data_IF_986241263811
#
_entry.id   IF_986241263811
#
_cell.length_a   1.000
_cell.length_b   1.000
_cell.length_c   1.000
_cell.angle_alpha   90.00
_cell.angle_beta   90.00
_cell.angle_gamma   90.00
#
_symmetry.space_group_name_H-M   'P 1'
#
loop_
_entity.id
_entity.type
_entity.pdbx_description
1 polymer ?
#
# COMPACT_ATOMS: atom_id res chain seq x y z
N UNK A 1 19.90 -13.67 -7.22
CA UNK A 1 20.45 -12.24 -7.67
C UNK A 1 19.16 -11.86 -8.07
N UNK A 2 18.59 -10.94 -7.44
CA UNK A 2 17.13 -10.17 -8.65
C UNK A 2 17.00 -9.24 -9.81
N UNK A 3 16.13 -9.97 -10.90
CA UNK A 3 16.10 -9.42 -11.91
C UNK A 3 15.83 -8.41 -12.07
N UNK A 4 14.84 -7.38 -13.48
CA UNK A 4 13.93 -6.53 -13.36
C UNK A 4 12.79 -7.03 -13.40
N UNK A 5 12.87 -8.27 -13.89
CA UNK A 5 11.58 -9.43 -13.95
C UNK A 5 10.94 -9.61 -12.60
N UNK A 6 12.61 -9.98 -11.69
CA UNK A 6 11.83 -10.25 -10.16
C UNK A 6 11.09 -9.08 -9.79
N UNK A 7 11.75 -8.24 -9.81
CA UNK A 7 11.73 -6.76 -8.91
C UNK A 7 9.83 -6.64 -9.13
N UNK A 8 9.65 -6.64 -10.80
CA UNK A 8 7.96 -6.42 -11.12
C UNK A 8 7.20 -7.32 -10.35
N UNK A 9 7.81 -8.61 -10.74
CA UNK A 9 6.68 -9.68 -9.87
C UNK A 9 6.49 -9.37 -8.25
N UNK A 10 8.00 -8.76 -7.78
CA UNK A 10 7.36 -8.46 -6.17
C UNK A 10 6.91 -7.55 -6.41
N UNK A 11 6.66 -6.46 -6.76
CA UNK A 11 6.19 -5.47 -7.15
C UNK A 11 4.48 -6.03 -7.15
N UNK A 12 4.61 -6.23 -7.85
CA UNK A 12 2.83 -7.02 -7.91
C UNK A 12 1.84 -7.64 -6.85
N UNK A 13 3.13 -8.74 -6.57
CA UNK A 13 2.87 -9.41 -5.32
C UNK A 13 2.77 -8.40 -4.05
N UNK A 14 3.54 -7.21 -4.28
CA UNK A 14 3.00 -6.72 -2.78
C UNK A 14 1.56 -5.63 -3.09
N UNK A 15 1.49 -5.47 -4.19
CA UNK A 15 0.30 -5.06 -4.65
C UNK A 15 -0.87 -5.56 -4.26
N UNK A 16 -1.02 -7.17 -4.49
CA UNK A 16 -2.17 -8.57 -4.32
C UNK A 16 -2.20 -8.09 -2.59
N UNK A 17 -0.85 -8.48 -2.06
CA UNK A 17 -0.93 -8.54 -0.10
C UNK A 17 -2.10 -7.27 0.31
N UNK A 18 -1.08 -5.91 -0.67
CA UNK A 18 -1.51 -4.84 0.03
C UNK A 18 -3.14 -4.74 -0.10
N UNK A 19 -3.58 -5.30 -1.00
CA UNK A 19 -5.18 -5.64 -1.46
C UNK A 19 -5.82 -6.79 -0.60
N UNK A 20 -5.49 -6.97 0.32
CA UNK A 20 -6.16 -8.09 1.31
C UNK A 20 -5.77 -7.09 2.65
N UNK A 21 -5.64 -6.31 2.86
CA UNK A 21 -5.14 -5.32 3.89
C UNK A 21 -6.15 -4.24 4.17
N UNK A 22 -7.18 -4.32 5.07
CA UNK A 22 -8.52 -3.41 5.36
C UNK A 22 -7.96 -2.47 5.99
N UNK A 23 -8.63 -1.20 5.67
CA UNK A 23 -8.38 0.04 6.79
C UNK A 23 -9.34 -0.36 8.10
N UNK A 24 -9.24 -0.30 9.44
CA UNK A 24 -10.24 -0.35 10.61
C UNK A 24 -11.57 0.22 10.77
N UNK A 25 -11.23 1.63 9.47
CA UNK A 25 -12.80 2.46 9.80
C UNK A 25 -13.40 2.34 8.29
N UNK A 26 -12.90 2.42 7.45
CA UNK A 26 -13.51 1.78 5.90
C UNK A 26 -13.50 0.65 5.48
N UNK A 27 -14.56 -0.18 4.97
CA UNK A 27 -14.27 -1.19 4.55
C UNK A 27 -13.62 -1.95 2.95
N UNK A 28 -12.74 -0.88 3.45
CA UNK A 28 -11.79 -0.82 1.66
C UNK A 28 -10.66 -1.57 1.42
N UNK A 29 -10.12 -1.89 1.28
CA UNK A 29 -8.30 -2.49 1.26
C UNK A 29 -7.03 -1.75 1.50
N UNK A 30 -6.64 -1.03 1.49
CA UNK A 30 -5.56 0.27 2.07
C UNK A 30 -5.25 0.79 0.41
N UNK A 31 -4.87 -0.76 -0.52
CA UNK A 31 -4.26 0.12 -1.85
C UNK A 31 -5.46 0.96 -2.88
N UNK A 32 -6.63 0.27 -2.74
CA UNK A 32 -7.66 0.55 -3.37
C UNK A 32 -8.45 1.84 -2.61
N UNK A 33 -8.40 2.09 -1.81
CA UNK A 33 -8.28 3.41 -0.62
C UNK A 33 -7.51 4.36 -1.44
N UNK A 34 -6.42 4.15 -1.86
CA UNK A 34 -5.09 5.45 -2.60
C UNK A 34 -4.89 5.65 -1.05
N UNK A 35 -4.31 4.83 0.40
CA UNK A 35 -3.17 4.90 0.78
C UNK A 35 -1.89 4.74 0.81
N UNK A 36 -2.05 3.92 -0.16
CA UNK A 36 0.00 3.78 -0.97
C UNK A 36 -0.19 4.67 -2.01
N UNK A 37 1.41 5.64 -1.60
CA UNK A 37 1.91 6.25 -1.90
C UNK A 37 2.59 5.95 -3.13
N UNK A 38 3.76 5.24 -3.09
CA UNK A 38 4.69 4.82 -3.69
C UNK A 38 4.97 2.94 -3.21
N UNK A 39 5.40 2.46 -4.42
CA UNK A 39 5.59 0.84 -4.18
C UNK A 39 7.34 0.74 -4.99
N UNK A 40 8.33 0.79 -3.62
CA UNK A 40 9.73 0.83 -4.77
C UNK A 40 10.46 -0.34 -4.15
N UNK A 41 10.95 -1.37 -5.04
CA UNK A 41 11.74 -2.50 -4.40
C UNK A 41 13.17 -2.47 -5.38
N UNK A 42 13.99 -2.54 -4.24
CA UNK A 42 15.79 -2.76 -4.56
C UNK A 42 16.03 -3.95 -5.12
N UNK A 43 16.83 -3.88 -5.86
CA UNK A 43 17.48 -5.58 -6.76
C UNK A 43 17.90 -6.45 -5.33
N UNK A 44 17.88 -5.77 -3.66
CA UNK A 44 18.45 -6.77 -2.77
C UNK A 44 17.15 -7.07 -2.46
N UNK A 45 15.98 -6.92 -2.53
CA UNK A 45 14.33 -7.15 -2.18
C UNK A 45 14.35 -6.36 -1.09
N UNK A 46 14.74 -5.29 -1.09
CA UNK A 46 14.41 -4.36 -0.13
C UNK A 46 12.77 -3.75 -0.48
N UNK A 47 11.37 -3.65 0.38
CA UNK A 47 10.63 -3.16 -0.73
C UNK A 47 10.54 -2.11 0.53
N UNK A 48 10.15 -0.39 -0.16
CA UNK A 48 10.27 0.83 0.31
C UNK A 48 8.79 1.00 0.32
N UNK A 49 7.60 1.13 0.85
CA UNK A 49 6.54 1.40 0.64
C UNK A 49 5.59 3.26 1.58
N UNK A 50 5.54 4.11 0.60
CA UNK A 50 5.37 5.47 1.15
C UNK A 50 3.66 5.10 1.81
N UNK A 51 3.29 5.74 2.34
CA UNK A 51 1.88 5.99 2.52
C UNK A 51 1.36 6.42 3.42
N UNK A 52 -0.02 6.89 3.40
CA UNK A 52 -0.92 7.83 4.39
C UNK A 52 -1.86 6.89 5.34
N UNK A 53 -2.64 7.71 5.93
CA UNK A 53 -3.61 7.13 6.59
C UNK A 53 -5.01 7.70 6.36
N UNK A 54 -5.95 7.10 6.33
CA UNK A 54 -6.98 8.38 6.21
C UNK A 54 -7.50 9.35 7.30
N UNK A 55 -6.70 8.90 8.43
CA UNK A 55 -6.95 10.25 9.47
C UNK A 55 -5.41 10.48 10.51
N UNK A 56 -5.48 11.46 10.91
CA UNK A 56 -3.57 11.54 11.51
C UNK A 56 -3.79 10.63 12.81
N UNK A 57 -4.59 10.74 13.37
CA UNK A 57 -4.89 10.24 14.45
C UNK A 57 -5.82 9.07 14.69
N UNK A 58 -5.44 7.97 13.62
CA UNK A 58 -6.39 7.05 14.04
C UNK A 58 -5.59 6.10 14.83
N UNK A 59 -6.53 5.24 15.85
CA UNK A 59 -5.46 4.40 17.30
C UNK A 59 -5.51 3.32 16.43
N UNK A 60 -6.04 2.46 15.51
CA UNK A 60 -5.44 1.71 15.19
C UNK A 60 -4.23 1.38 14.13
N UNK A 61 -3.61 2.94 13.73
CA UNK A 61 -2.53 2.97 12.87
C UNK A 61 -1.67 2.21 13.10
N UNK A 62 -1.18 2.48 14.66
CA UNK A 62 0.20 1.29 14.76
C UNK A 62 0.20 -0.58 13.85
N UNK A 63 -1.16 -0.68 14.43
CA UNK A 63 -1.81 -2.23 14.25
C UNK A 63 -1.75 -2.19 12.68
N UNK A 64 -2.33 -1.59 12.04
CA UNK A 64 -2.29 -1.16 10.42
C UNK A 64 -0.76 -1.16 9.69
N UNK A 65 -0.10 -0.56 10.16
CA UNK A 65 0.86 -0.52 9.98
C UNK A 65 1.68 -1.58 10.40
N UNK A 66 1.89 -2.44 10.89
CA UNK A 66 2.42 -3.72 11.40
C UNK A 66 2.18 -5.11 10.80
N UNK A 67 0.51 -4.42 10.31
CA UNK A 67 0.07 -5.71 9.67
C UNK A 67 0.42 -5.82 8.19
N UNK A 68 0.97 -4.24 7.78
CA UNK A 68 1.42 -4.29 6.44
C UNK A 68 2.96 -4.72 6.46
N UNK A 69 3.96 -4.30 7.40
CA UNK A 69 5.30 -4.49 7.36
C UNK A 69 5.00 -6.05 7.34
N UNK A 70 4.57 -6.43 8.13
CA UNK A 70 4.45 -8.07 8.64
C UNK A 70 4.20 -9.16 6.88
N UNK A 71 2.74 -8.67 6.40
CA UNK A 71 2.34 -9.31 5.25
C UNK A 71 3.20 -8.92 3.71
N UNK A 72 3.71 -8.20 4.01
CA UNK A 72 4.83 -7.57 3.11
C UNK A 72 5.89 -8.19 2.77
N UNK A 73 6.36 -8.40 4.47
CA UNK A 73 7.93 -9.14 4.66
C UNK A 73 7.26 -10.49 4.35
N UNK A 74 6.10 -11.37 3.93
CA UNK A 74 5.93 -12.47 3.65
C UNK A 74 5.89 -12.99 2.27
N UNK A 75 5.80 -11.76 1.04
CA UNK A 75 6.27 -11.63 -0.35
C UNK A 75 7.44 -12.76 -0.33
N UNK A 76 7.38 -13.30 -1.31
CA UNK A 76 8.99 -14.34 -1.72
C UNK A 76 9.48 -13.13 -2.84
N UNK A 77 11.02 -12.96 -2.19
CA UNK A 77 11.83 -11.99 -2.89
C UNK A 77 11.94 -10.94 -2.03
N UNK A 78 11.14 -10.77 -1.08
CA UNK A 78 11.40 -9.46 -0.52
C UNK A 78 12.56 -9.67 0.99
N UNK A 79 13.40 -8.71 1.32
CA UNK A 79 14.36 -8.99 2.29
C UNK A 79 14.28 -7.90 3.17
N UNK A 80 13.78 -7.12 3.07
CA UNK A 80 13.12 -6.31 4.38
C UNK A 80 11.83 -5.13 3.79
N UNK A 81 11.57 -4.47 4.82
CA UNK A 81 10.00 -3.69 4.90
C UNK A 81 10.65 -2.26 5.47
N UNK A 82 10.05 -1.52 4.27
CA UNK A 82 10.46 -0.33 5.02
C UNK A 82 9.01 0.59 4.38
N UNK A 83 8.28 0.99 5.44
CA UNK A 83 7.34 1.66 5.36
C UNK A 83 6.99 3.04 6.05
N UNK A 84 6.77 3.96 5.03
CA UNK A 84 7.74 5.30 5.58
C UNK A 84 6.33 6.22 5.45
N UNK A 85 5.89 6.44 6.35
CA UNK A 85 4.16 7.58 6.72
C UNK A 85 4.29 9.01 6.67
N UNK A 86 3.91 9.02 5.42
CA UNK A 86 3.41 10.39 5.25
C UNK A 86 2.07 11.23 5.61
N UNK A 87 1.83 12.41 5.46
CA UNK A 87 0.38 13.45 5.26
C UNK A 87 0.58 14.55 4.26
N UNK A 88 1.74 14.53 3.29
CA UNK A 88 1.77 15.18 2.23
C UNK A 88 1.98 14.54 0.71
N UNK A 89 1.02 14.66 0.28
CA UNK A 89 -0.58 15.50 0.37
C UNK A 89 -1.61 14.16 1.36
N UNK A 90 -2.42 15.03 1.97
CA UNK A 90 -3.09 14.59 2.99
C UNK A 90 -4.11 13.66 1.99
N UNK A 91 -4.47 12.27 2.79
CA UNK A 91 -5.73 11.52 1.95
C UNK A 91 -7.14 12.20 2.26
N UNK A 92 -7.50 12.04 0.80
CA UNK A 92 -8.81 12.78 0.65
C UNK A 92 -9.36 11.23 -0.44
N UNK A 93 -11.32 11.77 -0.22
CA UNK A 93 -12.21 10.31 -0.80
C UNK A 93 -11.56 10.16 -2.40
N UNK A 94 -11.11 11.35 -2.87
CA UNK A 94 -11.14 11.24 -4.52
C UNK A 94 -9.70 10.73 -4.72
N UNK A 95 -9.03 9.84 -3.73
CA UNK A 95 -7.93 9.02 -3.91
C UNK A 95 -8.49 7.81 -4.24
N UNK A 96 -10.02 7.45 -4.18
CA UNK A 96 -10.14 6.26 -3.39
C UNK A 96 -10.03 5.38 -5.35
N UNK A 97 -9.58 3.93 -5.66
CA UNK A 97 -9.77 3.75 -6.74
C UNK A 97 -10.81 2.69 -6.55
N UNK A 98 -11.42 2.60 -5.21
CA UNK A 98 -12.64 1.81 -5.41
C UNK A 98 -13.57 3.00 -4.89
N UNK A 99 -14.78 3.30 -6.15
CA UNK A 99 -15.46 4.31 -6.08
C UNK A 99 -16.98 3.84 -6.43
N UNK A 100 -17.75 4.23 -6.67
CA UNK A 100 -19.16 4.11 -7.17
C UNK A 100 -18.85 4.36 -8.85
N UNK A 101 -19.36 3.21 -9.52
CA UNK A 101 -18.86 3.18 -11.02
C UNK A 101 -18.75 4.47 -11.99
N UNK A 102 -19.91 5.09 -11.56
CA UNK A 102 -20.21 6.39 -12.43
C UNK A 102 -18.87 7.63 -12.04
N UNK A 103 -18.34 7.64 -11.40
CA UNK A 103 -17.19 8.37 -10.73
C UNK A 103 -15.82 7.96 -11.43
N UNK A 104 -15.88 6.68 -11.36
CA UNK A 104 -14.56 5.78 -11.77
C UNK A 104 -14.37 6.12 -13.52
N UNK A 105 -15.44 6.46 -14.13
CA UNK A 105 -15.57 6.84 -15.29
C UNK A 105 -15.21 8.27 -15.79
N UNK A 106 -15.27 8.93 -15.00
CA UNK A 106 -15.37 10.47 -15.12
C UNK A 106 -13.99 10.87 -14.97
N UNK A 107 -13.40 10.16 -14.44
CA UNK A 107 -11.75 10.69 -14.19
C UNK A 107 -10.70 9.93 -15.32
N UNK A 108 -11.42 9.64 -16.31
CA UNK A 108 -10.91 9.20 -17.71
C UNK A 108 -10.84 10.48 -18.60
#
# INVERSE_FOLDING_TARGET
>A
MTTPEDIMRIEQDIVLTLKNIYDPEIPVNVYDLGLIYEIDVEPGGEANIRMTLTAPNCPMADQLLEQIHEQVGKVKGVTSVNVTLTFDPPWDRSMMFVMPTTLRFSSL
#
